data_IF_328160193923
#
_entry.id   IF_328160193923
#
_cell.length_a   1.000
_cell.length_b   1.000
_cell.length_c   1.000
_cell.angle_alpha   90.00
_cell.angle_beta   90.00
_cell.angle_gamma   90.00
#
_symmetry.space_group_name_H-M   'P 1'
#
loop_
_entity.id
_entity.type
_entity.pdbx_description
1 polymer ?
#
# COMPACT_ATOMS: atom_id res chain seq x y z
N UNK A 1 5.08 -14.14 -4.97
CA UNK A 1 6.02 -13.93 -3.22
C UNK A 1 6.51 -12.80 -3.02
N UNK A 2 7.14 -11.61 -3.63
CA UNK A 2 8.11 -10.69 -3.03
C UNK A 2 7.00 -9.35 -2.93
N UNK A 3 5.86 -9.66 -3.13
CA UNK A 3 4.64 -8.54 -2.74
C UNK A 3 3.85 -9.03 -1.97
N UNK A 4 3.70 -10.31 -1.97
CA UNK A 4 2.92 -10.76 -0.71
C UNK A 4 3.50 -10.58 1.15
N UNK A 5 5.27 -11.18 0.71
CA UNK A 5 6.19 -10.83 1.65
C UNK A 5 5.97 -9.19 2.76
N UNK A 6 5.91 -8.89 1.28
CA UNK A 6 6.00 -7.04 1.62
C UNK A 6 4.49 -7.00 2.30
N UNK A 7 3.55 -7.52 1.99
CA UNK A 7 1.79 -7.22 2.23
C UNK A 7 1.92 -7.57 3.90
N UNK A 8 2.45 -9.05 3.87
CA UNK A 8 2.60 -9.35 5.45
C UNK A 8 3.39 -8.68 6.35
N UNK A 9 4.40 -8.27 6.14
CA UNK A 9 5.14 -7.68 6.81
C UNK A 9 4.65 -5.88 7.70
N UNK A 10 4.05 -5.45 6.54
CA UNK A 10 2.79 -4.50 6.68
C UNK A 10 2.07 -4.65 8.05
N UNK A 11 1.33 -5.63 7.37
CA UNK A 11 0.31 -6.24 7.96
C UNK A 11 0.46 -6.68 9.69
N UNK A 12 1.92 -7.04 9.85
CA UNK A 12 2.21 -7.70 10.68
C UNK A 12 2.17 -6.65 11.88
N UNK A 13 2.67 -5.16 11.81
CA UNK A 13 2.14 -3.99 12.11
C UNK A 13 1.02 -3.68 12.36
N UNK A 14 0.01 -4.28 12.14
CA UNK A 14 -1.37 -3.75 12.49
C UNK A 14 -2.11 -4.44 13.01
N UNK A 15 -2.34 -5.86 12.80
CA UNK A 15 -2.99 -6.83 12.77
C UNK A 15 -2.54 -8.46 13.07
N UNK A 16 -2.49 -9.01 14.68
CA UNK A 16 -1.52 -9.99 14.99
C UNK A 16 -2.77 -11.55 15.01
N UNK A 17 -2.54 -12.07 14.22
CA UNK A 17 -3.37 -13.48 14.48
C UNK A 17 -2.53 -14.69 15.41
N UNK A 18 -3.30 -15.09 16.21
CA UNK A 18 -2.52 -15.86 17.47
C UNK A 18 -3.18 -17.32 17.90
N UNK A 19 -2.66 -18.52 18.54
CA UNK A 19 -3.36 -19.62 18.63
C UNK A 19 -2.94 -20.03 19.65
N UNK A 20 -3.77 -20.35 20.77
CA UNK A 20 -3.73 -21.19 22.16
C UNK A 20 -3.31 -22.55 22.03
N UNK A 21 -1.52 -22.45 22.31
CA UNK A 21 -1.08 -23.77 22.38
C UNK A 21 -1.62 -24.74 23.29
N UNK A 22 -0.66 -25.83 23.86
CA UNK A 22 -1.14 -26.82 24.57
C UNK A 22 -1.54 -26.63 26.02
N UNK A 23 -0.43 -25.65 26.77
CA UNK A 23 0.01 -25.40 27.32
C UNK A 23 -1.47 -23.92 27.79
N UNK A 24 -2.07 -23.47 26.87
CA UNK A 24 -3.02 -22.17 27.41
C UNK A 24 -2.64 -21.16 26.69
N UNK A 25 -1.09 -21.04 26.53
CA UNK A 25 -0.30 -19.41 25.74
C UNK A 25 -0.83 -19.11 24.43
N UNK A 26 -0.57 -17.77 24.52
CA UNK A 26 -0.99 -17.56 22.99
C UNK A 26 0.14 -17.29 22.49
N UNK A 27 0.47 -18.00 21.44
CA UNK A 27 1.24 -17.83 20.01
C UNK A 27 1.20 -16.92 19.05
N UNK A 28 2.09 -16.62 19.10
CA UNK A 28 1.57 -15.51 17.14
C UNK A 28 2.18 -16.02 16.30
N UNK A 29 1.08 -16.10 15.52
CA UNK A 29 1.45 -17.04 13.94
C UNK A 29 2.39 -16.03 12.86
N UNK A 30 3.44 -16.53 12.10
CA UNK A 30 4.49 -15.91 10.83
C UNK A 30 3.55 -14.38 10.48
N UNK A 31 4.06 -14.22 9.67
CA UNK A 31 3.59 -12.97 9.07
C UNK A 31 2.69 -13.14 7.57
N UNK A 32 3.01 -14.23 7.36
CA UNK A 32 2.24 -15.33 6.04
C UNK A 32 1.35 -15.90 6.64
N UNK A 33 1.26 -16.90 7.15
CA UNK A 33 -0.26 -17.29 7.62
C UNK A 33 -1.45 -16.41 8.15
N UNK A 34 -0.66 -14.87 9.34
CA UNK A 34 -1.01 -13.77 9.42
C UNK A 34 -1.97 -12.91 8.32
N UNK A 35 -1.27 -12.43 7.60
CA UNK A 35 -1.79 -12.29 5.64
C UNK A 35 -2.97 -13.26 4.76
N UNK A 36 -2.77 -14.77 5.16
CA UNK A 36 -3.72 -15.37 4.64
C UNK A 36 -4.76 -15.45 5.45
N UNK A 37 -4.57 -15.30 6.91
CA UNK A 37 -6.05 -15.60 7.98
C UNK A 37 -6.61 -13.90 7.60
N UNK A 38 -6.22 -12.77 7.39
CA UNK A 38 -6.88 -11.38 7.03
C UNK A 38 -7.29 -11.30 5.55
N UNK A 39 -6.61 -11.94 4.84
CA UNK A 39 -7.30 -11.44 3.22
C UNK A 39 -8.32 -12.72 3.31
N UNK A 40 -8.28 -14.11 3.97
CA UNK A 40 -9.78 -15.01 4.02
C UNK A 40 -10.67 -14.13 4.92
N UNK A 41 -10.10 -13.33 6.04
CA UNK A 41 -11.57 -12.86 6.88
C UNK A 41 -12.66 -12.02 6.21
N UNK A 42 -12.41 -11.05 5.28
CA UNK A 42 -12.76 -9.96 4.91
C UNK A 42 -12.96 -10.53 3.09
N UNK A 43 -12.81 -11.95 3.04
CA UNK A 43 -13.72 -12.55 1.88
C UNK A 43 -14.89 -13.57 2.62
N UNK A 44 -14.22 -13.49 3.80
CA UNK A 44 -15.37 -14.30 4.37
C UNK A 44 -15.34 -15.75 4.56
N UNK A 45 -14.18 -16.90 4.30
CA UNK A 45 -13.81 -17.85 3.73
C UNK A 45 -13.85 -18.99 4.95
N UNK A 46 -14.52 -19.62 5.13
CA UNK A 46 -14.98 -20.58 5.69
C UNK A 46 -13.50 -22.18 6.20
N UNK A 47 -12.88 -22.17 4.83
CA UNK A 47 -12.16 -23.24 4.68
C UNK A 47 -10.69 -22.61 4.05
N UNK A 48 -9.64 -22.06 4.53
CA UNK A 48 -8.95 -21.70 4.08
C UNK A 48 -7.52 -22.88 4.33
N UNK A 49 -6.00 -23.16 4.14
CA UNK A 49 -5.21 -23.77 4.66
C UNK A 49 -4.29 -23.26 5.52
N UNK A 50 -3.53 -23.22 6.51
CA UNK A 50 -2.72 -22.70 7.21
C UNK A 50 -1.58 -23.62 7.97
N UNK A 51 -0.41 -23.16 7.98
CA UNK A 51 0.58 -23.80 8.70
C UNK A 51 0.62 -23.74 10.18
N UNK A 52 1.06 -24.37 11.09
CA UNK A 52 1.20 -23.59 12.22
C UNK A 52 2.34 -24.12 12.91
N UNK A 53 3.73 -24.76 13.60
CA UNK A 53 4.38 -25.40 14.10
C UNK A 53 4.81 -26.33 13.12
N UNK A 54 5.17 -26.35 11.52
CA UNK A 54 5.17 -27.34 10.37
C UNK A 54 4.22 -28.40 10.18
N UNK A 55 2.83 -27.95 10.88
CA UNK A 55 1.60 -28.44 10.77
C UNK A 55 0.33 -27.52 9.86
N UNK A 56 -0.16 -28.82 9.26
CA UNK A 56 -1.41 -28.40 8.28
C UNK A 56 -2.32 -27.82 9.07
N UNK A 57 -3.50 -27.10 9.09
CA UNK A 57 -4.86 -26.54 9.75
C UNK A 57 -5.52 -26.29 8.78
N UNK A 58 -7.07 -27.05 8.57
CA UNK A 58 -7.95 -25.89 8.10
C UNK A 58 -8.66 -25.16 8.71
N UNK A 59 -8.32 -23.78 8.58
CA UNK A 59 -9.06 -22.45 9.25
C UNK A 59 -10.27 -22.02 8.46
N UNK A 60 -11.49 -21.94 9.62
CA UNK A 60 -12.61 -21.09 9.74
C UNK A 60 -12.29 -20.23 10.30
N UNK A 61 -12.66 -18.51 9.44
CA UNK A 61 -12.42 -17.28 9.92
C UNK A 61 -13.56 -16.35 10.63
N UNK A 62 -14.46 -17.67 9.87
CA UNK A 62 -15.95 -16.76 10.71
C UNK A 62 -16.03 -17.49 12.32
N UNK A 63 -15.74 -19.08 12.12
CA UNK A 63 -15.65 -19.55 13.60
C UNK A 63 -14.60 -19.40 14.55
N UNK A 64 -13.48 -18.39 13.99
CA UNK A 64 -12.59 -18.39 14.70
C UNK A 64 -11.74 -19.64 14.65
N UNK A 65 -11.82 -20.78 14.16
CA UNK A 65 -10.82 -22.14 14.39
C UNK A 65 -10.01 -22.80 13.83
N UNK A 66 -9.10 -23.51 13.67
CA UNK A 66 -8.16 -24.28 12.54
C UNK A 66 -8.35 -25.27 13.53
N UNK A 67 -8.60 -26.52 12.55
CA UNK A 67 -8.51 -27.83 12.42
C UNK A 67 -7.35 -28.31 11.56
N UNK A 68 -7.07 -29.25 12.97
CA UNK A 68 -5.46 -30.49 11.70
C UNK A 68 -5.97 -31.03 10.67
N UNK A 69 -5.27 -31.49 9.55
CA UNK A 69 -5.86 -32.08 8.50
C UNK A 69 -6.18 -33.51 8.97
N UNK A 70 -5.38 -33.65 9.81
CA UNK A 70 -5.89 -35.41 10.09
C UNK A 70 -6.77 -35.41 11.70
N UNK A 71 -7.63 -34.22 11.56
CA UNK A 71 -8.56 -34.89 12.58
C UNK A 71 -8.19 -34.80 13.92
N UNK A 72 -7.27 -34.71 14.30
CA UNK A 72 -6.65 -34.58 15.69
C UNK A 72 -6.76 -33.54 16.79
N UNK A 73 -6.58 -32.55 16.20
CA UNK A 73 -6.54 -31.13 16.97
C UNK A 73 -7.19 -30.43 16.40
N UNK A 74 -7.73 -29.48 17.12
CA UNK A 74 -8.66 -27.87 16.96
C UNK A 74 -7.95 -27.31 17.74
N UNK A 75 -7.46 -26.04 17.28
CA UNK A 75 -7.15 -24.81 17.94
C UNK A 75 -8.12 -23.38 17.62
N UNK A 76 -7.97 -22.51 18.87
CA UNK A 76 -8.42 -21.46 18.65
C UNK A 76 -7.66 -20.33 18.02
N UNK A 77 -8.38 -19.73 17.02
CA UNK A 77 -7.92 -18.17 16.34
C UNK A 77 -8.26 -17.15 16.67
N UNK A 78 -6.86 -16.01 17.37
CA UNK A 78 -7.71 -14.69 18.16
C UNK A 78 -6.95 -13.57 17.33
N UNK A 79 -7.57 -13.15 16.95
CA UNK A 79 -7.41 -11.83 16.09
C UNK A 79 -7.49 -10.32 17.12
N UNK A 80 -5.90 -10.32 16.81
CA UNK A 80 -5.85 -8.83 18.12
C UNK A 80 -5.44 -8.07 16.95
N UNK A 81 -6.42 -6.49 16.82
CA UNK A 81 -5.54 -5.36 16.79
C UNK A 81 -4.52 -4.82 17.44
N UNK A 82 -3.70 -4.82 16.88
CA UNK A 82 -2.54 -3.91 17.56
C UNK A 82 -2.46 -2.71 17.52
N UNK A 83 -2.70 -2.02 18.36
CA UNK A 83 -2.48 -0.94 18.65
C UNK A 83 -1.33 0.01 18.60
N UNK A 84 -0.29 -0.28 17.30
CA UNK A 84 0.51 0.42 17.20
C UNK A 84 -0.31 1.71 16.57
N UNK A 85 0.13 3.32 17.15
CA UNK A 85 -0.01 4.26 17.26
C UNK A 85 -1.11 4.18 15.89
N UNK A 86 -2.33 4.07 15.54
CA UNK A 86 -3.18 3.61 14.46
C UNK A 86 -3.31 4.97 13.88
N UNK A 87 -2.08 5.60 12.99
CA UNK A 87 -2.41 6.68 12.21
C UNK A 87 -3.97 6.58 11.93
N UNK A 88 -4.48 7.44 12.78
CA UNK A 88 -5.88 7.61 12.82
C UNK A 88 -6.73 8.11 11.50
N UNK A 89 -7.78 7.44 10.91
CA UNK A 89 -8.11 7.67 9.63
C UNK A 89 -8.24 9.14 9.42
N UNK A 90 -7.97 9.70 8.39
CA UNK A 90 -8.13 10.97 7.74
C UNK A 90 -9.55 11.71 8.55
N UNK A 91 -9.54 12.51 8.97
CA UNK A 91 -10.63 13.33 9.86
C UNK A 91 -12.02 13.53 8.70
N UNK A 92 -11.44 13.55 7.58
CA UNK A 92 -12.38 14.01 6.61
C UNK A 92 -12.67 12.96 5.87
N UNK A 93 -12.60 11.58 6.43
CA UNK A 93 -13.09 10.41 5.80
C UNK A 93 -14.64 10.24 6.33
N UNK A 94 -15.25 9.81 4.90
CA UNK A 94 -16.61 9.03 5.30
C UNK A 94 -16.64 7.82 6.49
N UNK A 95 -17.60 7.32 7.22
CA UNK A 95 -17.95 6.22 7.89
C UNK A 95 -17.80 5.68 6.37
N UNK A 96 -17.07 4.39 6.14
CA UNK A 96 -17.20 3.21 5.88
C UNK A 96 -17.97 2.12 5.81
N UNK A 97 -19.16 2.26 6.90
CA UNK A 97 -19.99 0.90 7.59
C UNK A 97 -19.24 -0.46 7.20
N UNK A 98 -17.72 -0.52 7.35
CA UNK A 98 -17.60 -1.93 7.07
C UNK A 98 -16.81 -2.49 5.81
N UNK A 99 -17.44 -1.44 4.88
CA UNK A 99 -16.37 -1.62 3.74
C UNK A 99 -15.13 -2.03 3.56
N UNK A 100 -14.35 -2.86 3.14
CA UNK A 100 -13.24 -2.73 2.65
C UNK A 100 -12.46 -1.28 1.90
N UNK A 101 -13.15 -1.10 1.02
CA UNK A 101 -13.36 0.27 -0.02
C UNK A 101 -14.48 0.44 -0.09
N UNK A 102 -14.40 2.42 -0.05
CA UNK A 102 -15.40 3.07 -0.33
C UNK A 102 -14.66 3.91 -1.39
N UNK A 103 -15.36 4.34 -2.63
CA UNK A 103 -15.69 5.28 -3.53
C UNK A 103 -15.95 6.86 -2.79
N UNK A 104 -15.92 7.62 -2.89
CA UNK A 104 -16.97 9.03 -2.03
C UNK A 104 -16.34 9.85 -2.94
N UNK A 105 -17.87 10.23 -3.67
CA UNK A 105 -17.74 11.50 -4.77
C UNK A 105 -17.62 12.62 -4.08
N UNK A 106 -16.57 13.36 -4.68
CA UNK A 106 -16.55 14.88 -3.94
C UNK A 106 -17.45 15.58 -4.51
N UNK A 107 -18.08 16.66 -3.31
CA UNK A 107 -18.95 17.49 -4.24
C UNK A 107 -18.04 18.94 -4.37
N UNK A 108 -18.59 19.19 -5.68
CA UNK A 108 -17.73 20.62 -6.20
C UNK A 108 -17.29 21.89 -5.72
N UNK A 109 -18.30 22.16 -4.59
CA UNK A 109 -18.01 22.88 -3.51
C UNK A 109 -17.65 22.96 -2.61
N UNK A 110 -17.17 21.69 -2.23
CA UNK A 110 -16.08 21.25 -1.39
C UNK A 110 -14.16 21.80 -1.93
N UNK A 111 -13.64 22.19 -0.53
CA UNK A 111 -12.47 22.69 -0.97
C UNK A 111 -11.48 21.33 -1.61
N UNK A 112 -11.56 19.68 -1.06
CA UNK A 112 -10.87 18.90 -1.41
C UNK A 112 -11.00 18.72 -2.89
N UNK A 113 -11.95 18.95 -3.65
CA UNK A 113 -12.66 19.08 -4.88
C UNK A 113 -11.82 20.04 -5.91
N UNK A 114 -11.48 21.21 -5.13
CA UNK A 114 -11.51 22.80 -5.98
C UNK A 114 -9.98 22.67 -5.73
N UNK A 115 -9.17 21.91 -5.17
CA UNK A 115 -7.86 21.26 -5.06
C UNK A 115 -7.36 20.49 -5.98
N UNK A 116 -8.06 19.66 -6.23
CA UNK A 116 -7.89 18.69 -6.77
C UNK A 116 -7.97 18.74 -8.22
N UNK A 117 -9.17 19.48 -8.71
CA UNK A 117 -9.37 19.71 -10.05
C UNK A 117 -8.64 21.20 -10.56
N UNK A 118 -8.03 22.13 -9.56
CA UNK A 118 -7.11 22.98 -9.78
C UNK A 118 -5.70 22.84 -10.14
N UNK A 119 -5.19 21.38 -9.72
CA UNK A 119 -4.25 20.82 -10.16
C UNK A 119 -4.22 20.18 -11.40
N UNK A 120 -5.60 19.61 -11.80
CA UNK A 120 -5.42 18.86 -13.23
C UNK A 120 -5.74 19.66 -14.05
N UNK A 121 -6.13 21.10 -13.98
CA UNK A 121 -6.60 22.38 -15.24
C UNK A 121 -5.54 22.98 -15.16
N UNK A 122 -4.82 22.94 -14.49
CA UNK A 122 -3.31 23.89 -14.85
C UNK A 122 -2.42 23.63 -15.94
N UNK A 123 -2.94 22.22 -16.10
CA UNK A 123 -1.95 22.06 -17.66
C UNK A 123 -3.60 21.34 -19.18
N UNK A 124 -4.91 22.34 -18.76
CA UNK A 124 -5.85 22.45 -20.03
C UNK A 124 -6.40 21.16 -19.29
N UNK A 125 -6.84 20.10 -18.70
CA UNK A 125 -7.54 19.48 -18.52
C UNK A 125 -8.86 19.51 -17.61
N UNK A 126 -10.24 18.68 -18.37
CA UNK A 126 -11.30 19.14 -17.88
C UNK A 126 -11.99 18.01 -17.09
N UNK A 127 -12.25 18.31 -15.54
CA UNK A 127 -12.37 17.14 -14.77
C UNK A 127 -14.00 16.91 -14.96
N UNK A 128 -14.19 15.53 -14.82
CA UNK A 128 -15.85 15.43 -14.77
C UNK A 128 -16.33 14.91 -13.42
N UNK A 129 -15.58 13.77 -13.08
CA UNK A 129 -15.97 12.95 -11.76
C UNK A 129 -14.75 13.18 -10.99
N UNK A 130 -14.63 13.58 -9.50
CA UNK A 130 -13.31 13.58 -8.56
C UNK A 130 -14.48 12.71 -7.65
N UNK A 131 -13.04 11.23 -7.56
CA UNK A 131 -13.72 10.34 -6.22
C UNK A 131 -12.54 10.21 -5.19
N UNK A 132 -12.81 10.29 -3.81
CA UNK A 132 -11.30 9.94 -3.00
C UNK A 132 -11.87 8.69 -2.47
N UNK A 133 -10.55 8.24 -2.68
CA UNK A 133 -10.61 6.55 -2.16
C UNK A 133 -10.23 6.58 -1.04
N UNK A 134 -11.26 5.65 -0.37
CA UNK A 134 -11.43 5.15 1.05
C UNK A 134 -10.71 3.89 1.34
N UNK A 135 -9.49 3.40 1.78
CA UNK A 135 -9.17 2.01 1.94
C UNK A 135 -8.21 2.05 3.15
N UNK A 136 -9.06 1.56 4.26
CA UNK A 136 -7.76 1.33 5.54
C UNK A 136 -6.47 0.55 5.89
N UNK A 137 -6.69 -0.47 5.06
CA UNK A 137 -5.79 -0.99 5.04
C UNK A 137 -4.39 -0.54 4.39
N UNK A 138 -4.36 0.12 3.05
CA UNK A 138 -3.95 0.33 2.56
C UNK A 138 -2.91 1.97 2.78
N UNK A 139 -4.39 2.70 3.29
CA UNK A 139 -3.79 4.14 4.07
C UNK A 139 -2.80 3.41 5.82
N UNK A 140 -3.06 2.99 6.24
CA UNK A 140 -2.55 2.44 7.69
C UNK A 140 -1.34 1.88 7.10
N UNK A 141 -0.84 1.06 5.88
CA UNK A 141 0.46 0.29 5.50
C UNK A 141 1.62 1.66 5.09
N UNK A 142 0.44 2.45 4.10
CA UNK A 142 1.22 3.53 3.27
C UNK A 142 1.97 4.31 4.91
N UNK A 143 1.02 4.62 5.70
CA UNK A 143 1.20 5.46 6.66
C UNK A 143 2.53 4.64 7.96
N UNK A 144 2.31 3.81 8.16
CA UNK A 144 3.33 2.83 8.62
C UNK A 144 4.66 3.06 7.99
N UNK A 145 4.85 3.07 6.53
CA UNK A 145 6.19 2.98 5.52
C UNK A 145 6.57 4.47 5.36
N UNK A 146 5.73 5.47 5.68
CA UNK A 146 5.79 6.57 6.04
C UNK A 146 6.77 6.98 6.99
N UNK A 147 6.47 6.69 8.36
CA UNK A 147 7.35 7.02 9.27
C UNK A 147 8.70 6.27 9.42
N UNK A 148 8.79 5.01 8.82
CA UNK A 148 9.74 4.19 8.94
C UNK A 148 10.42 4.94 7.59
N UNK A 149 10.19 5.63 6.76
CA UNK A 149 11.02 6.68 5.61
C UNK A 149 11.38 7.71 6.00
N UNK A 150 10.92 8.15 7.08
CA UNK A 150 10.98 9.69 7.34
C UNK A 150 12.30 9.27 8.94
N UNK A 151 12.09 8.14 9.27
CA UNK A 151 13.14 7.41 10.28
C UNK A 151 14.93 7.41 9.77
N UNK A 152 14.54 6.93 8.77
CA UNK A 152 15.79 6.30 7.67
C UNK A 152 16.07 7.13 6.86
N UNK A 153 15.69 8.29 6.87
CA UNK A 153 16.46 9.25 5.59
C UNK A 153 16.88 10.72 6.89
N UNK A 154 16.24 10.45 8.12
CA UNK A 154 16.12 11.59 9.00
C UNK A 154 15.52 13.03 8.34
N UNK A 155 14.74 12.78 7.44
CA UNK A 155 13.66 14.29 7.01
C UNK A 155 12.25 13.50 7.04
N UNK A 156 11.34 14.60 7.16
CA UNK A 156 9.58 14.15 6.35
C UNK A 156 9.64 14.49 4.88
N UNK A 157 10.29 15.27 4.29
CA UNK A 157 10.52 15.42 2.68
C UNK A 157 10.60 14.24 2.20
N UNK A 158 9.81 12.85 2.31
CA UNK A 158 10.05 11.90 1.57
C UNK A 158 7.97 11.58 0.69
N UNK A 159 7.48 12.68 1.09
CA UNK A 159 5.96 12.25 0.07
C UNK A 159 5.73 13.36 -0.88
N UNK A 160 5.29 12.73 -2.30
CA UNK A 160 5.05 13.77 -3.34
C UNK A 160 3.47 13.50 -3.46
N UNK A 161 2.69 14.45 -3.96
CA UNK A 161 1.74 14.39 -4.87
C UNK A 161 1.70 14.06 -6.10
N UNK A 162 1.57 13.25 -6.86
CA UNK A 162 2.12 12.78 -8.21
C UNK A 162 0.57 11.87 -8.61
N UNK A 163 0.50 12.12 -10.69
CA UNK A 163 -0.33 11.98 -11.04
C UNK A 163 -0.16 9.95 -11.66
N UNK A 164 -0.84 9.57 -11.76
CA UNK A 164 -1.34 7.93 -12.51
C UNK A 164 -2.07 7.45 -13.47
N UNK A 165 -1.81 7.84 -14.59
CA UNK A 165 -2.87 7.51 -15.47
C UNK A 165 -3.00 5.79 -15.79
N UNK A 166 -4.21 5.51 -16.02
CA UNK A 166 -4.85 3.56 -15.95
C UNK A 166 -5.73 3.76 -16.76
N UNK A 167 -6.02 2.71 -17.54
CA UNK A 167 -7.39 2.20 -18.06
C UNK A 167 -8.46 1.67 -16.88
N UNK A 168 -9.64 1.69 -17.46
CA UNK A 168 -10.90 1.42 -16.67
C UNK A 168 -10.76 0.02 -16.33
N UNK A 169 -9.91 -0.88 -16.57
CA UNK A 169 -10.21 -1.91 -16.30
C UNK A 169 -9.34 -2.39 -15.05
N UNK A 170 -8.68 -1.35 -14.64
CA UNK A 170 -7.61 -1.71 -13.63
C UNK A 170 -8.19 -0.53 -12.36
N UNK A 171 -8.64 -0.09 -12.50
CA UNK A 171 -9.75 0.71 -11.15
C UNK A 171 -9.68 0.04 -10.39
N UNK A 172 -10.53 -0.87 -10.31
CA UNK A 172 -10.82 -2.38 -8.97
C UNK A 172 -9.69 -2.49 -8.41
N UNK A 173 -8.86 -2.97 -9.36
CA UNK A 173 -7.33 -3.41 -9.15
C UNK A 173 -6.74 -2.60 -7.84
N UNK A 174 -6.70 -1.63 -8.46
CA UNK A 174 -5.79 -0.81 -8.16
C UNK A 174 -6.77 0.07 -6.48
N UNK A 175 -7.60 0.20 -6.50
CA UNK A 175 -8.30 0.33 -5.24
C UNK A 175 -8.46 -0.70 -4.04
N UNK A 176 -8.46 -1.60 -4.61
CA UNK A 176 -9.04 -2.93 -3.61
C UNK A 176 -7.28 -2.93 -2.99
N UNK A 177 -6.33 -3.27 -4.27
CA UNK A 177 -4.96 -3.42 -3.68
C UNK A 177 -4.12 -2.82 -3.95
N UNK A 178 -3.69 -1.27 -3.92
CA UNK A 178 -3.03 -0.28 -4.72
C UNK A 178 -2.39 -0.90 -6.00
N UNK A 179 -1.33 0.28 -6.04
CA UNK A 179 -0.08 -0.19 -7.77
C UNK A 179 0.77 -1.35 -7.13
N UNK A 180 0.37 -2.06 -8.09
CA UNK A 180 1.39 -3.31 -7.98
C UNK A 180 1.90 -3.15 -9.25
N UNK A 181 3.24 -3.33 -9.20
CA UNK A 181 4.73 -2.92 -10.27
C UNK A 181 4.07 -4.58 -11.57
N UNK A 182 3.71 -5.29 -11.13
CA UNK A 182 3.60 -6.92 -12.07
C UNK A 182 2.45 -6.41 -13.07
N UNK A 183 1.33 -5.78 -12.51
CA UNK A 183 0.91 -4.74 -13.84
C UNK A 183 0.72 -3.55 -14.52
N UNK A 184 2.46 -3.14 -13.77
CA UNK A 184 3.17 -2.47 -15.19
C UNK A 184 3.20 -2.70 -16.29
N UNK A 185 2.58 -2.25 -17.40
CA UNK A 185 2.27 -2.66 -18.92
C UNK A 185 3.43 -2.44 -19.28
N UNK A 186 3.86 -3.25 -20.60
CA UNK A 186 5.30 -3.32 -20.79
C UNK A 186 5.75 -2.18 -21.67
N UNK A 187 5.03 -1.22 -21.64
CA UNK A 187 5.60 -0.05 -22.81
C UNK A 187 5.86 1.15 -21.56
N UNK A 188 6.87 1.05 -20.63
CA UNK A 188 7.31 2.36 -19.57
C UNK A 188 8.86 1.60 -18.71
N UNK A 189 9.12 0.22 -19.10
CA UNK A 189 10.08 0.00 -18.48
C UNK A 189 11.37 1.02 -18.49
N UNK A 190 11.32 2.01 -19.29
CA UNK A 190 12.97 2.78 -19.40
C UNK A 190 13.97 2.88 -17.84
N UNK A 191 13.16 3.17 -17.01
CA UNK A 191 13.47 3.64 -15.79
C UNK A 191 13.54 2.18 -14.58
N UNK A 192 12.86 1.24 -14.78
CA UNK A 192 12.86 -0.10 -14.47
C UNK A 192 11.75 -0.65 -14.22
N UNK A 193 11.21 -1.87 -13.42
CA UNK A 193 10.04 -2.73 -13.32
C UNK A 193 9.24 -1.96 -12.09
N UNK A 194 8.77 -1.02 -12.17
CA UNK A 194 7.63 -0.39 -10.95
C UNK A 194 6.35 0.41 -11.31
N UNK A 195 5.79 0.85 -10.78
CA UNK A 195 4.62 1.70 -10.82
C UNK A 195 5.28 3.47 -11.15
N UNK A 196 4.67 3.66 -12.36
CA UNK A 196 5.52 5.13 -13.16
C UNK A 196 4.11 6.12 -12.52
N UNK A 197 4.46 7.28 -11.95
CA UNK A 197 3.80 8.81 -11.51
C UNK A 197 4.46 10.01 -12.07
N UNK A 198 3.85 10.76 -12.53
CA UNK A 198 4.44 12.07 -13.12
C UNK A 198 3.58 12.78 -12.56
N UNK A 199 4.48 14.04 -12.43
CA UNK A 199 4.48 15.51 -12.07
C UNK A 199 3.69 16.63 -13.32
N UNK A 200 3.31 15.65 -13.84
CA UNK A 200 2.52 16.78 -14.78
C UNK A 200 1.14 15.72 -15.13
N UNK A 201 0.06 15.96 -14.55
CA UNK A 201 -0.94 14.97 -15.27
C UNK A 201 -1.14 15.07 -16.39
N UNK A 202 -0.87 15.64 -17.36
CA UNK A 202 -0.82 15.88 -18.94
C UNK A 202 -0.23 14.92 -19.61
N UNK A 203 0.84 14.56 -19.08
CA UNK A 203 1.70 13.53 -19.27
C UNK A 203 1.00 12.15 -19.14
N UNK A 204 0.83 12.06 -17.77
CA UNK A 204 -0.29 10.91 -17.09
C UNK A 204 -1.31 10.82 -18.05
N UNK A 205 -2.38 11.54 -18.72
CA UNK A 205 -3.40 11.88 -19.22
C UNK A 205 -3.29 11.28 -20.95
N UNK A 206 -1.91 12.01 -21.28
CA UNK A 206 -1.90 11.62 -22.98
C UNK A 206 -1.29 9.90 -23.28
N UNK A 207 -0.46 9.87 -22.27
CA UNK A 207 0.34 8.32 -22.57
C UNK A 207 -0.55 7.16 -21.69
N UNK A 208 -1.34 7.41 -20.64
CA UNK A 208 -0.81 6.22 -19.96
C UNK A 208 -2.72 6.17 -19.29
N UNK A 209 -3.28 7.17 -19.44
CA UNK A 209 -5.01 6.79 -19.56
C UNK A 209 -5.73 6.36 -20.60
N UNK A 210 -6.00 5.49 -21.24
CA UNK A 210 -6.59 5.45 -22.61
C UNK A 210 -8.49 5.50 -21.82
N UNK A 211 -9.35 6.07 -23.12
CA UNK A 211 -10.37 6.62 -22.61
C UNK A 211 -10.82 4.99 -23.22
N UNK A 212 -11.86 5.03 -22.61
CA UNK A 212 -13.03 3.99 -22.90
C UNK A 212 -14.11 4.02 -23.74
N UNK A 213 -15.26 2.82 -23.63
CA UNK A 213 -15.89 3.30 -25.05
C UNK A 213 -16.56 4.75 -25.20
N UNK A 214 -16.81 5.34 -23.72
CA UNK A 214 -17.68 6.87 -23.67
C UNK A 214 -16.43 8.03 -23.60
N UNK A 215 -15.40 7.54 -24.39
CA UNK A 215 -14.22 8.70 -24.15
C UNK A 215 -13.73 9.05 -22.87
N UNK A 216 -13.70 8.53 -21.71
CA UNK A 216 -13.58 8.40 -20.59
C UNK A 216 -12.55 8.03 -20.44
N UNK A 217 -11.61 8.99 -19.53
CA UNK A 217 -10.20 8.77 -19.11
C UNK A 217 -10.10 9.01 -17.44
N UNK A 218 -9.18 7.81 -17.05
CA UNK A 218 -9.11 7.58 -15.81
C UNK A 218 -7.69 7.78 -15.44
N UNK A 219 -7.73 8.47 -14.35
CA UNK A 219 -6.40 9.02 -13.28
C UNK A 219 -6.46 9.20 -11.60
N UNK A 220 -5.08 8.35 -11.15
CA UNK A 220 -5.32 9.05 -9.95
C UNK A 220 -4.30 10.08 -9.68
N UNK A 221 -4.78 11.00 -8.22
CA UNK A 221 -4.05 11.97 -8.12
C UNK A 221 -3.42 11.04 -6.18
N UNK A 222 -2.22 10.77 -6.31
CA UNK A 222 -1.86 9.63 -5.71
C UNK A 222 -0.58 10.56 -4.38
N UNK A 223 -0.71 9.83 -3.25
CA UNK A 223 0.34 10.31 -2.57
C UNK A 223 1.46 9.10 -2.26
N UNK A 224 2.69 9.88 -2.65
CA UNK A 224 3.69 8.38 -3.13
C UNK A 224 4.93 8.92 -2.12
N UNK A 225 5.59 7.50 -1.59
CA UNK A 225 6.77 8.01 -0.68
C UNK A 225 7.88 7.71 -1.95
N UNK A 226 8.18 8.54 -2.47
CA UNK A 226 9.53 9.26 -3.06
C UNK A 226 10.73 9.17 -2.32
N UNK A 227 10.77 9.34 -1.33
CA UNK A 227 12.43 9.37 -0.24
C UNK A 227 13.31 9.91 -0.88
N UNK A 228 14.47 9.53 -0.86
CA UNK A 228 15.74 9.72 -1.45
C UNK A 228 16.01 9.34 -2.79
N UNK A 229 15.39 9.77 -4.11
CA UNK A 229 15.98 8.78 -5.60
C UNK A 229 17.28 9.27 -6.00
N UNK A 230 17.35 8.46 -7.62
CA UNK A 230 18.01 8.69 -8.19
C UNK A 230 17.65 7.92 -9.40
N UNK A 231 18.82 8.57 -10.78
CA UNK A 231 18.46 7.80 -11.53
C UNK A 231 18.04 6.72 -11.93
N UNK A 232 16.93 5.77 -12.46
CA UNK A 232 16.61 4.87 -12.75
C UNK A 232 17.23 4.54 -14.32
N UNK A 233 17.44 2.97 -14.09
CA UNK A 233 17.52 2.53 -15.79
C UNK A 233 16.83 0.87 -16.02
N UNK A 234 16.90 1.06 -17.44
CA UNK A 234 15.74 -0.49 -17.98
C UNK A 234 16.61 -1.45 -17.11
N UNK A 235 15.77 -2.57 -17.03
CA UNK A 235 15.83 -3.77 -16.20
C UNK A 235 15.83 -3.70 -14.65
N UNK A 236 16.34 -2.53 -13.73
CA UNK A 236 15.99 -2.54 -12.70
C UNK A 236 14.79 -3.09 -12.08
N UNK A 237 14.95 -3.90 -10.78
CA UNK A 237 14.09 -4.59 -10.34
C UNK A 237 13.74 -3.95 -8.69
N UNK A 238 14.81 -3.32 -8.16
CA UNK A 238 14.98 -2.39 -7.19
C UNK A 238 15.81 -1.05 -7.10
N UNK A 239 15.60 0.06 -6.37
CA UNK A 239 16.17 1.15 -6.61
C UNK A 239 17.34 0.94 -6.45
N UNK A 240 18.42 1.72 -6.98
CA UNK A 240 19.95 1.84 -6.96
C UNK A 240 20.44 2.09 -5.59
N UNK A 241 21.93 1.51 -4.39
CA UNK A 241 22.13 1.27 -3.60
C UNK A 241 22.99 2.84 -3.64
N UNK A 242 22.50 3.34 -1.92
CA UNK A 242 22.93 4.93 -1.55
C UNK A 242 24.37 4.84 -1.84
N UNK A 243 24.80 5.82 -2.18
CA UNK A 243 26.67 5.63 -2.54
C UNK A 243 26.84 5.96 -0.83
N UNK A 244 28.12 5.44 -0.52
CA UNK A 244 28.32 5.43 1.60
C UNK A 244 28.47 7.20 1.39
N UNK A 245 28.26 7.55 2.66
CA UNK A 245 28.35 8.81 2.96
C UNK A 245 29.74 9.31 2.45
N UNK A 246 30.14 10.46 2.37
CA UNK A 246 31.29 11.04 2.49
C UNK A 246 32.61 10.82 3.90
N UNK A 247 33.29 9.90 3.72
CA UNK A 247 33.68 10.33 5.44
C UNK A 247 33.95 11.98 5.67
N UNK A 248 33.62 12.09 7.17
CA UNK A 248 33.72 13.60 7.55
C UNK A 248 34.80 14.04 7.22
N UNK A 249 35.41 15.20 6.48
CA UNK A 249 36.27 15.53 6.19
C UNK A 249 36.65 17.01 7.36
N UNK A 250 38.13 16.57 8.38
CA UNK A 250 38.60 17.35 9.46
C UNK A 250 39.50 18.56 8.51
N UNK A 251 38.70 19.53 8.58
CA UNK A 251 39.14 20.85 8.04
C UNK A 251 39.92 21.18 9.57
N UNK A 252 41.53 20.90 9.87
CA UNK A 252 42.56 21.36 9.80
C UNK A 252 42.97 22.71 9.50
N UNK A 253 42.04 23.71 9.74
CA UNK A 253 42.59 25.21 9.92
C UNK A 253 43.90 24.88 9.82
N UNK A 254 44.94 25.52 9.12
CA UNK A 254 46.01 25.69 9.30
C UNK A 254 46.55 26.84 9.61
N UNK A 255 46.78 27.42 10.75
CA UNK A 255 47.25 28.91 11.41
C UNK A 255 48.19 29.22 10.21
N UNK A 256 47.76 30.55 9.33
CA UNK A 256 48.46 31.61 9.13
C UNK A 256 49.37 32.05 9.39
N UNK A 257 50.54 32.21 9.17
CA UNK A 257 51.83 33.12 9.56
C UNK A 257 51.99 33.93 9.07
#
# INVERSE_FOLDING_TARGET
MENQRRNAFLLSGLVEWQVCDSNGDLVSLDMMTNLTLEEALGKKTTSIKITINNQTFNANVMTKTAMATNGRRQVELLRKDLKGDSAALPLHWEDMKGDRVKLVPLKPTSTEHQEVEKELSRTGLNVNIISRVQNRTLWQSYQLKKQQLDSKNQHTNNEKLLFHGTGADSIEQINEHGFNRSYAGTHAAMFGKGSYFAIDPAYSARGYAPPDAKGHKRMYLARVLVGDYAQGRGGMITPPAKPPAAPPTCTTASPTT
#
